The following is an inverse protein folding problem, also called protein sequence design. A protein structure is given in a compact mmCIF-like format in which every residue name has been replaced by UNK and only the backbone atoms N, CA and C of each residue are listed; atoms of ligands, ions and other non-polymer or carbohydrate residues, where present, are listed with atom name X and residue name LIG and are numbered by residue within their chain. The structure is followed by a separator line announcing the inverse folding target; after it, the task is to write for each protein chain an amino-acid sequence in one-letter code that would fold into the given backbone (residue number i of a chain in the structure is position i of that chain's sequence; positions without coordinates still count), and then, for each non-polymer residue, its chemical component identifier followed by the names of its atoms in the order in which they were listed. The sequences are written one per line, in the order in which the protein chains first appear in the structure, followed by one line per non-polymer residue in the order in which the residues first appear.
data_IF_211299645301
#
_entry.id   IF_211299645301
#
_cell.length_a   1.000
_cell.length_b   1.000
_cell.length_c   1.000
_cell.angle_alpha   90.00
_cell.angle_beta   90.00
_cell.angle_gamma   90.00
#
_symmetry.space_group_name_H-M   'P 1'
#
loop_
_entity.id
_entity.type
_entity.pdbx_description
1 polymer ?
#
# COMPACT_ATOMS: atom_id res chain seq x y z
N UNK A 1 12.27 10.21 3.91
CA UNK A 1 10.99 10.59 4.07
C UNK A 1 10.03 11.81 4.60
N UNK A 2 9.45 12.36 3.84
CA UNK A 2 8.53 13.15 4.88
C UNK A 2 8.48 13.45 6.40
N UNK A 3 7.83 11.85 6.33
CA UNK A 3 7.52 11.33 7.63
C UNK A 3 8.42 11.59 9.28
N UNK A 4 9.76 11.77 9.07
CA UNK A 4 10.69 11.77 9.34
C UNK A 4 11.58 10.72 10.24
N UNK A 5 10.31 9.70 9.73
CA UNK A 5 11.09 8.09 9.91
C UNK A 5 11.85 7.13 9.12
N UNK A 6 12.16 6.58 9.51
CA UNK A 6 13.28 5.56 8.54
C UNK A 6 11.88 4.47 7.90
N UNK A 7 12.54 4.80 6.30
CA UNK A 7 11.32 3.81 5.39
C UNK A 7 12.49 2.34 5.18
N UNK A 8 13.37 2.39 5.59
CA UNK A 8 14.33 1.35 4.70
C UNK A 8 15.45 0.61 6.19
N UNK A 9 15.44 -0.29 6.30
CA UNK A 9 16.51 -0.87 7.20
C UNK A 9 17.00 -2.21 6.09
N UNK A 10 17.72 -2.56 6.09
CA UNK A 10 18.46 -3.64 5.41
C UNK A 10 20.03 -3.95 5.39
N UNK A 11 20.79 -5.24 5.23
CA UNK A 11 21.70 -6.27 5.08
C UNK A 11 21.86 -6.77 4.29
N UNK A 12 23.60 -7.15 3.83
CA UNK A 12 23.63 -8.11 3.61
C UNK A 12 23.22 -9.62 3.70
N UNK A 13 22.76 -10.27 3.01
CA UNK A 13 22.29 -11.60 3.15
C UNK A 13 23.48 -12.65 4.03
N UNK A 14 24.70 -12.22 3.62
CA UNK A 14 25.71 -12.54 4.11
C UNK A 14 25.83 -12.21 5.76
N UNK A 15 25.35 -11.10 6.03
CA UNK A 15 25.27 -10.18 7.34
C UNK A 15 24.18 -9.85 7.61
N UNK A 16 23.27 -10.76 8.16
CA UNK A 16 21.54 -10.50 8.69
C UNK A 16 21.94 -9.40 9.69
N UNK A 17 21.07 -9.05 10.08
CA UNK A 17 20.44 -8.23 11.34
C UNK A 17 20.01 -9.30 12.14
N UNK A 18 21.08 -9.74 13.72
CA UNK A 18 20.59 -10.97 14.41
C UNK A 18 19.61 -10.66 14.94
N UNK A 19 18.59 -11.54 15.60
CA UNK A 19 17.71 -10.86 16.53
C UNK A 19 18.04 -11.24 17.93
N UNK A 20 17.91 -9.62 18.54
CA UNK A 20 18.19 -9.39 19.47
C UNK A 20 17.60 -10.35 21.34
N UNK A 21 16.65 -11.27 21.08
CA UNK A 21 15.63 -11.30 22.13
C UNK A 21 15.98 -12.96 20.88
N UNK A 22 16.41 -13.31 22.46
CA UNK A 22 16.66 -15.56 22.40
C UNK A 22 15.22 -15.99 22.42
N UNK A 23 15.54 -16.87 21.60
CA UNK A 23 14.82 -18.08 20.62
C UNK A 23 13.59 -17.16 19.83
N UNK A 24 14.15 -16.36 19.23
CA UNK A 24 13.05 -15.85 17.76
C UNK A 24 13.54 -16.47 16.98
N UNK A 25 14.92 -16.91 16.97
CA UNK A 25 15.34 -17.72 15.84
C UNK A 25 14.72 -18.79 15.55
N UNK A 26 13.86 -19.99 16.24
CA UNK A 26 12.86 -20.68 16.15
C UNK A 26 11.54 -20.38 15.99
N UNK A 27 11.39 -19.15 16.35
CA UNK A 27 10.05 -19.42 16.72
C UNK A 27 8.77 -18.79 15.02
N UNK A 28 8.24 -18.52 15.18
CA UNK A 28 7.50 -18.19 13.41
C UNK A 28 7.71 -17.08 12.91
N UNK A 29 8.22 -17.04 11.93
CA UNK A 29 8.22 -15.51 11.45
C UNK A 29 7.42 -14.53 11.49
N UNK A 30 6.05 -14.59 11.87
CA UNK A 30 5.12 -13.64 12.55
C UNK A 30 6.01 -12.86 13.62
N UNK A 31 5.82 -14.07 15.08
CA UNK A 31 6.30 -13.61 16.08
C UNK A 31 7.45 -13.02 16.18
N UNK A 32 9.16 -13.70 15.29
CA UNK A 32 10.18 -12.98 14.68
C UNK A 32 10.22 -11.77 14.20
N UNK A 33 9.61 -11.49 13.40
CA UNK A 33 8.91 -9.94 12.86
C UNK A 33 8.57 -9.22 14.01
N UNK A 34 7.87 -9.48 14.41
CA UNK A 34 7.30 -8.71 15.62
C UNK A 34 8.11 -8.45 16.89
N UNK A 35 9.34 -9.64 16.91
CA UNK A 35 10.24 -9.31 18.45
C UNK A 35 11.27 -8.24 17.95
N UNK A 36 11.78 -8.62 16.32
CA UNK A 36 12.16 -7.29 15.58
C UNK A 36 12.15 -6.01 16.24
N UNK A 37 10.59 -5.76 15.89
CA UNK A 37 9.73 -4.39 15.79
C UNK A 37 9.56 -4.09 17.01
N UNK A 38 9.49 -4.93 18.08
CA UNK A 38 9.47 -4.24 19.74
C UNK A 38 10.68 -3.53 20.23
N UNK A 39 11.76 -4.31 19.50
CA UNK A 39 13.07 -3.58 20.09
C UNK A 39 12.84 -2.06 18.77
N UNK A 40 12.81 -2.55 17.46
CA UNK A 40 13.42 -1.42 16.60
C UNK A 40 12.27 -0.84 15.47
N UNK A 41 10.74 -0.80 15.87
CA UNK A 41 9.89 -0.23 15.24
C UNK A 41 9.94 0.99 15.57
N UNK A 42 10.07 1.81 16.74
CA UNK A 42 10.20 3.46 16.95
C UNK A 42 11.40 4.07 15.61
N UNK A 43 11.66 3.47 15.09
CA UNK A 43 12.31 4.00 14.00
C UNK A 43 12.01 4.05 12.75
N UNK A 44 10.89 3.63 12.33
CA UNK A 44 9.32 3.47 11.22
C UNK A 44 8.50 4.22 12.36
N UNK A 45 8.79 4.88 13.25
CA UNK A 45 7.63 5.68 13.70
C UNK A 45 6.13 4.64 14.95
N UNK A 46 6.71 3.18 15.04
CA UNK A 46 5.85 2.27 15.62
C UNK A 46 6.04 2.57 16.94
N UNK A 47 4.05 2.77 17.40
CA UNK A 47 4.41 3.06 18.91
C UNK A 47 3.58 2.14 19.86
N UNK A 48 2.90 1.03 18.72
CA UNK A 48 2.34 0.08 19.40
C UNK A 48 1.61 -1.04 17.97
N UNK A 49 2.28 -1.78 18.47
CA UNK A 49 2.74 -2.59 17.31
C UNK A 49 1.54 -4.27 17.39
N UNK A 50 1.50 -4.38 18.39
CA UNK A 50 0.11 -5.21 18.22
C UNK A 50 -1.81 -4.72 18.34
N UNK A 51 -1.63 -3.95 18.07
CA UNK A 51 -2.88 -2.92 17.64
C UNK A 51 -2.69 -2.38 16.33
N UNK A 52 -1.63 -1.68 15.72
CA UNK A 52 -1.25 -0.82 14.66
C UNK A 52 -0.81 -1.94 13.67
N UNK A 53 -0.33 -3.30 14.10
CA UNK A 53 -0.02 -3.69 12.84
C UNK A 53 -0.67 -5.51 12.55
N UNK A 54 -1.52 -5.54 11.82
CA UNK A 54 -2.03 -7.05 11.22
C UNK A 54 -0.95 -7.80 10.02
N UNK A 55 -0.73 -8.69 10.24
CA UNK A 55 -0.11 -9.16 8.97
C UNK A 55 -1.55 -9.79 7.72
N UNK A 56 -1.00 -9.04 6.73
CA UNK A 56 -1.92 -9.02 5.49
C UNK A 56 -1.57 -10.34 4.69
N UNK A 57 0.44 -10.90 4.89
CA UNK A 57 0.36 -12.03 4.02
C UNK A 57 1.73 -12.34 4.53
N UNK A 58 1.99 -13.56 4.54
CA UNK A 58 3.39 -14.33 4.63
C UNK A 58 3.77 -15.27 3.29
N UNK A 59 4.76 -14.79 2.92
CA UNK A 59 5.31 -16.47 1.76
C UNK A 59 6.76 -16.34 1.80
N UNK A 60 6.89 -17.81 1.71
CA UNK A 60 8.42 -18.01 1.77
C UNK A 60 8.90 -18.24 0.40
N UNK A 61 9.88 -17.46 -0.39
CA UNK A 61 10.36 -17.29 -2.28
C UNK A 61 11.27 -18.32 -1.79
N UNK A 62 11.71 -18.91 -3.41
CA UNK A 62 12.23 -19.88 -3.67
C UNK A 62 13.54 -20.08 -3.33
N UNK A 63 14.16 -18.87 -3.16
CA UNK A 63 15.82 -18.68 -2.38
C UNK A 63 15.60 -19.04 -0.70
N UNK A 64 14.17 -19.85 -0.16
CA UNK A 64 13.95 -19.77 1.47
C UNK A 64 13.81 -18.67 2.34
N UNK A 65 14.22 -17.58 2.02
CA UNK A 65 13.67 -16.38 3.10
C UNK A 65 12.35 -16.47 2.78
N UNK A 66 11.73 -16.18 4.01
CA UNK A 66 10.78 -15.60 4.60
C UNK A 66 10.01 -13.46 4.32
N UNK A 67 9.07 -13.73 3.90
CA UNK A 67 8.84 -12.27 3.55
C UNK A 67 7.00 -12.12 4.31
N UNK A 68 7.47 -11.44 5.52
CA UNK A 68 5.86 -10.88 6.47
C UNK A 68 5.68 -9.31 6.02
N UNK A 69 4.26 -9.20 5.33
CA UNK A 69 4.22 -8.12 5.07
C UNK A 69 2.74 -8.07 6.32
N UNK A 70 3.25 -6.67 6.69
CA UNK A 70 2.10 -6.02 7.64
C UNK A 70 1.30 -4.95 7.36
N UNK A 71 0.26 -5.00 7.51
CA UNK A 71 -0.80 -4.13 7.51
C UNK A 71 -1.15 -2.82 8.30
N UNK A 72 -1.12 -1.33 8.20
CA UNK A 72 -0.99 -0.55 9.54
C UNK A 72 -2.63 -0.80 9.80
N UNK A 73 -3.17 -0.26 10.94
CA UNK A 73 -4.18 -0.19 11.41
C UNK A 73 -4.44 1.20 12.44
N UNK A 74 -5.04 1.70 12.46
CA UNK A 74 -5.69 3.20 13.43
C UNK A 74 -6.57 2.73 13.79
N UNK A 75 -7.38 2.54 15.25
CA UNK A 75 -8.23 2.26 15.50
C UNK A 75 -8.87 1.41 15.53
N UNK A 76 -8.34 0.34 14.79
CA UNK A 76 -8.44 -1.22 13.79
C UNK A 76 -9.03 -0.87 12.24
N UNK A 77 -8.64 0.79 12.23
CA UNK A 77 -9.44 0.84 10.70
C UNK A 77 -7.93 0.98 9.36
N UNK A 78 -7.82 -0.03 8.49
CA UNK A 78 -7.01 0.16 7.47
C UNK A 78 -6.28 1.16 7.48
N UNK A 79 -4.97 1.52 6.84
CA UNK A 79 -4.14 2.53 6.59
C UNK A 79 -3.67 2.59 4.97
N UNK A 80 -4.37 3.38 4.13
CA UNK A 80 -3.94 3.30 2.58
C UNK A 80 -2.92 3.63 2.90
N UNK A 81 -1.65 2.48 1.94
CA UNK A 81 -0.25 2.96 1.88
C UNK A 81 0.52 2.85 3.31
N UNK A 82 -0.48 2.18 4.42
CA UNK A 82 0.50 2.07 5.78
C UNK A 82 1.32 0.74 5.69
N UNK A 83 1.96 0.75 4.96
CA UNK A 83 2.72 -1.23 5.25
C UNK A 83 4.23 -1.07 5.75
N UNK A 84 4.65 -1.78 6.51
CA UNK A 84 5.75 -2.91 6.47
C UNK A 84 6.04 -4.29 5.77
N UNK A 85 7.36 -4.18 4.82
CA UNK A 85 7.25 -5.58 4.64
C UNK A 85 8.60 -5.83 5.28
N UNK A 86 9.00 -7.26 5.64
CA UNK A 86 10.31 -7.56 6.41
C UNK A 86 10.66 -8.58 5.49
N UNK A 87 11.93 -8.61 5.41
CA UNK A 87 12.12 -10.37 4.87
C UNK A 87 13.27 -11.01 5.47
N UNK A 88 12.94 -12.08 5.77
CA UNK A 88 13.89 -13.04 7.04
C UNK A 88 14.80 -13.77 6.44
N UNK A 89 15.72 -14.22 6.82
CA UNK A 89 16.76 -15.24 6.33
C UNK A 89 16.40 -16.62 7.28
N UNK A 90 17.94 -17.17 7.24
CA UNK A 90 17.77 -17.90 8.29
C UNK A 90 17.70 -17.98 9.41
N UNK A 91 17.44 -18.47 10.44
CA UNK A 91 17.10 -18.45 11.55
C UNK A 91 16.43 -17.06 11.82
N UNK A 92 15.08 -16.61 11.14
CA UNK A 92 14.54 -15.80 11.37
C UNK A 92 15.25 -14.09 11.36
N UNK A 93 16.69 -14.36 11.20
CA UNK A 93 17.19 -13.22 11.34
C UNK A 93 16.92 -11.75 10.12
N UNK A 94 16.80 -10.63 10.37
CA UNK A 94 16.27 -10.15 9.68
C UNK A 94 16.88 -9.36 8.14
N UNK A 95 16.64 -9.82 6.65
CA UNK A 95 17.80 -9.41 5.63
C UNK A 95 17.11 -7.44 5.47
N UNK A 96 15.92 -7.24 5.71
CA UNK A 96 15.22 -6.08 5.08
C UNK A 96 14.06 -5.74 5.93
N UNK A 97 13.63 -4.30 6.35
CA UNK A 97 12.59 -4.01 6.37
C UNK A 97 12.27 -2.70 5.61
N UNK A 98 11.33 -2.83 4.72
CA UNK A 98 10.83 -1.55 4.06
C UNK A 98 9.33 -1.45 4.05
N UNK A 99 9.04 -0.05 3.78
CA UNK A 99 7.76 0.43 3.88
C UNK A 99 7.60 2.00 4.46
N UNK A 100 6.60 2.06 5.08
CA UNK A 100 5.97 3.53 5.58
C UNK A 100 4.50 3.57 6.40
N UNK A 101 4.72 4.25 7.43
CA UNK A 101 3.94 4.09 8.41
C UNK A 101 2.65 5.54 8.50
N UNK A 102 1.88 5.57 8.90
CA UNK A 102 1.27 6.96 9.35
C UNK A 102 2.08 7.09 10.88
N UNK A 103 2.28 8.54 10.76
CA UNK A 103 2.86 9.15 12.66
C UNK A 103 1.45 9.05 12.89
N UNK A 104 1.28 9.08 13.96
CA UNK A 104 0.14 9.64 15.54
C UNK A 104 -0.82 10.47 14.60
N UNK A 105 -1.59 10.65 14.50
CA UNK A 105 -2.43 11.38 14.24
C UNK A 105 -4.03 11.45 14.56
N UNK A 106 -4.50 13.03 14.78
CA UNK A 106 -5.55 13.03 15.35
C UNK A 106 -6.52 13.28 14.49
N UNK A 107 -7.67 11.57 14.29
CA UNK A 107 -8.89 11.73 13.18
C UNK A 107 -10.08 11.13 13.83
N UNK A 108 -11.15 11.75 13.63
CA UNK A 108 -12.03 11.14 13.78
C UNK A 108 -12.54 9.65 13.10
N UNK A 109 -13.23 9.07 14.01
CA UNK A 109 -12.93 7.53 12.93
C UNK A 109 -14.81 7.26 12.41
N UNK A 110 -15.51 7.90 13.00
CA UNK A 110 -16.73 7.94 13.11
C UNK A 110 -17.35 8.86 11.33
N UNK A 111 -18.33 7.99 10.61
CA UNK A 111 -18.19 8.27 9.74
C UNK A 111 -19.67 9.09 9.80
N UNK A 112 -19.62 10.51 8.79
CA UNK A 112 -20.58 11.07 8.47
C UNK A 112 -21.59 11.25 7.21
N UNK A 113 -21.21 10.10 6.41
CA UNK A 113 -21.72 9.81 4.81
C UNK A 113 -21.85 8.57 5.04
N UNK A 114 -22.66 8.46 4.38
CA UNK A 114 -23.69 7.02 4.14
C UNK A 114 -22.97 5.81 3.08
N UNK A 115 -22.57 4.79 3.61
CA UNK A 115 -21.81 4.13 2.26
C UNK A 115 -22.13 3.82 1.02
N UNK A 116 -23.87 3.81 1.15
CA UNK A 116 -24.58 3.69 -0.33
C UNK A 116 -24.23 5.33 -0.99
N UNK A 117 -24.02 6.15 0.19
CA UNK A 117 -24.27 7.29 -1.20
C UNK A 117 -22.60 7.64 -1.43
N UNK A 118 -21.55 7.44 -0.32
CA UNK A 118 -20.26 7.07 -1.16
C UNK A 118 -20.09 6.46 -2.30
N UNK A 119 -21.05 5.45 -2.44
CA UNK A 119 -20.94 4.28 -3.67
C UNK A 119 -21.57 4.94 -4.81
N UNK A 120 -22.61 5.84 -4.34
CA UNK A 120 -23.04 6.55 -5.87
C UNK A 120 -22.33 8.05 -6.11
N UNK A 121 -21.85 8.80 -5.25
CA UNK A 121 -20.64 9.53 -5.46
C UNK A 121 -19.38 9.20 -6.36
N UNK A 122 -18.92 8.18 -5.76
CA UNK A 122 -18.04 6.87 -7.07
C UNK A 122 -18.26 6.50 -8.15
N UNK A 123 -19.65 6.05 -8.65
CA UNK A 123 -20.36 5.99 -9.90
C UNK A 123 -20.83 6.99 -10.55
N UNK A 124 -20.95 8.21 -10.03
CA UNK A 124 -21.38 8.80 -10.72
C UNK A 124 -19.38 10.03 -11.30
N UNK A 125 -18.65 9.89 -10.20
CA UNK A 125 -17.52 10.55 -10.66
C UNK A 125 -17.06 9.22 -11.74
N UNK A 126 -17.21 8.36 -11.72
CA UNK A 126 -16.30 7.37 -13.05
C UNK A 126 -17.09 7.46 -14.39
N UNK A 127 -18.79 7.97 -14.26
CA UNK A 127 -19.83 7.73 -15.36
C UNK A 127 -18.89 9.43 -16.45
N UNK A 128 -18.80 10.10 -15.28
CA UNK A 128 -18.54 11.86 -16.17
C UNK A 128 -17.04 11.65 -16.48
N UNK A 129 -16.52 10.85 -15.81
CA UNK A 129 -15.01 10.83 -16.40
C UNK A 129 -14.70 9.96 -17.67
N UNK A 130 -15.39 8.67 -17.29
CA UNK A 130 -15.00 7.70 -18.77
C UNK A 130 -16.71 7.78 -19.93
N UNK A 131 -17.64 8.96 -19.73
CA UNK A 131 -18.78 9.34 -20.43
C UNK A 131 -19.27 7.97 -20.77
N UNK A 132 -19.41 6.56 -19.31
CA UNK A 132 -20.20 5.73 -19.60
C UNK A 132 -21.59 6.14 -18.41
N UNK A 133 -22.88 5.82 -19.07
CA UNK A 133 -23.55 5.65 -17.95
C UNK A 133 -23.49 5.19 -17.15
N UNK A 134 -24.03 5.40 -15.69
CA UNK A 134 -24.26 4.65 -14.42
C UNK A 134 -24.71 3.28 -14.40
N UNK A 135 -25.80 3.27 -15.00
CA UNK A 135 -25.98 1.56 -14.88
C UNK A 135 -25.48 0.86 -16.02
N UNK A 136 -23.93 1.70 -16.69
CA UNK A 136 -22.86 0.61 -17.25
C UNK A 136 -22.20 0.17 -16.35
N UNK A 137 -21.98 0.60 -15.12
CA UNK A 137 -21.03 0.53 -14.50
C UNK A 137 -21.65 -0.04 -13.05
N UNK A 138 -20.52 -0.88 -12.38
CA UNK A 138 -20.61 -1.55 -10.65
C UNK A 138 -19.95 -0.79 -9.89
N UNK A 139 -20.09 -0.60 -8.64
CA UNK A 139 -19.19 -0.10 -7.74
C UNK A 139 -19.03 -1.50 -6.34
N UNK A 140 -17.85 -1.72 -6.26
CA UNK A 140 -17.71 -2.31 -4.72
C UNK A 140 -18.45 -2.07 -3.62
N UNK A 141 -18.47 -3.24 -2.73
CA UNK A 141 -18.51 -2.54 -1.23
C UNK A 141 -17.23 -1.66 -0.24
N UNK A 142 -17.93 -0.69 -0.27
CA UNK A 142 -17.68 0.41 -0.14
C UNK A 142 -16.98 0.25 2.13
N UNK A 143 -15.56 0.26 2.06
CA UNK A 143 -14.56 -0.53 2.85
C UNK A 143 -14.14 1.20 3.28
N UNK A 144 -14.70 1.07 4.84
CA UNK A 144 -13.88 2.38 6.03
C UNK A 144 -12.00 2.43 5.77
N UNK A 145 -11.49 3.45 5.46
CA UNK A 145 -9.78 3.23 5.37
C UNK A 145 -9.48 5.01 5.83
N UNK A 146 -8.54 4.58 6.41
CA UNK A 146 -7.32 6.20 7.17
C UNK A 146 -6.44 6.14 5.52
N UNK A 147 -6.56 7.23 5.10
CA UNK A 147 -6.03 8.00 4.08
C UNK A 147 -5.12 9.06 4.27
N UNK A 148 -3.97 9.06 3.82
CA UNK A 148 -3.15 10.60 4.47
C UNK A 148 -2.27 11.02 2.82
N UNK A 149 -2.17 12.16 2.34
CA UNK A 149 -1.19 12.48 1.53
C UNK A 149 0.00 11.91 1.79
N UNK A 150 0.81 12.06 2.87
CA UNK A 150 1.80 11.97 3.57
C UNK A 150 2.45 10.88 3.13
N UNK A 151 1.62 9.69 3.00
CA UNK A 151 2.11 8.53 2.75
C UNK A 151 2.17 7.80 1.09
N UNK A 152 0.72 8.23 0.45
CA UNK A 152 1.11 8.75 -1.51
C UNK A 152 1.93 9.72 -2.15
N UNK A 153 1.05 10.74 -1.48
CA UNK A 153 1.57 11.85 -2.65
C UNK A 153 2.68 12.64 -2.09
N UNK A 154 3.48 12.27 -0.45
CA UNK A 154 4.99 12.57 -0.18
C UNK A 154 4.14 14.55 -0.05
N UNK A 155 3.39 14.57 0.51
CA UNK A 155 2.62 16.17 0.57
C UNK A 155 1.84 15.82 2.58
N UNK A 156 2.40 17.24 3.13
CA UNK A 156 2.23 17.11 4.15
C UNK A 156 0.51 17.99 3.83
N UNK A 157 -0.47 16.73 4.43
CA UNK A 157 -1.45 17.55 5.11
C UNK A 157 -2.30 16.19 5.79
N UNK A 158 -3.89 17.02 6.22
CA UNK A 158 -4.12 15.87 7.39
C UNK A 158 -4.49 15.09 6.72
N UNK A 159 -4.56 13.81 7.46
CA UNK A 159 -5.10 12.64 7.46
C UNK A 159 -6.90 12.32 7.27
N UNK A 160 -7.05 11.92 6.67
CA UNK A 160 -8.59 11.63 6.01
C UNK A 160 -9.66 10.32 6.72
N UNK A 161 -10.49 10.39 7.22
CA UNK A 161 -11.19 8.67 7.04
C UNK A 161 -12.08 8.90 5.42
N UNK A 162 -12.00 7.90 4.56
CA UNK A 162 -12.65 7.44 3.66
C UNK A 162 -13.10 6.44 3.43
N UNK A 163 -14.21 6.64 2.43
CA UNK A 163 -14.59 5.44 1.75
C UNK A 163 -14.21 4.64 0.57
N UNK A 164 -13.39 3.45 0.86
CA UNK A 164 -12.34 3.32 -0.27
C UNK A 164 -13.48 1.91 -0.89
N UNK A 165 -13.29 2.04 -2.67
CA UNK A 165 -14.51 1.57 -3.62
C UNK A 165 -13.69 1.30 -5.00
N UNK A 166 -13.76 0.21 -5.19
CA UNK A 166 -13.71 0.06 -6.96
C UNK A 166 -14.68 0.40 -7.73
N UNK A 167 -14.50 0.71 -9.10
CA UNK A 167 -15.56 1.01 -10.31
C UNK A 167 -15.18 0.17 -10.94
N UNK A 168 -15.84 -0.64 -11.98
CA UNK A 168 -16.08 -1.15 -12.95
C UNK A 168 -16.60 -1.17 -13.67
N UNK A 169 -16.80 -1.37 -15.28
CA UNK A 169 -18.10 -2.11 -15.91
C UNK A 169 -18.74 -3.06 -15.84
N UNK A 170 -19.51 -3.09 -16.34
CA UNK A 170 -20.76 -4.20 -16.25
C UNK A 170 -20.04 -4.89 -17.18
N UNK A 171 -19.87 -4.77 -18.76
CA UNK A 171 -19.36 -5.46 -19.84
C UNK A 171 -17.91 -4.85 -19.96
N UNK A 172 -17.17 -5.94 -20.47
CA UNK A 172 -16.03 -5.68 -20.70
C UNK A 172 -15.33 -4.64 -21.24
N UNK A 173 -14.85 -3.30 -20.33
CA UNK A 173 -14.19 -2.16 -20.76
C UNK A 173 -12.93 -1.83 -20.15
N UNK A 174 -11.83 -1.16 -20.46
CA UNK A 174 -10.96 -0.88 -19.91
C UNK A 174 -11.16 0.10 -19.00
N UNK A 175 -11.77 -0.37 -18.08
CA UNK A 175 -12.13 0.86 -16.76
C UNK A 175 -11.89 0.20 -15.70
N UNK A 176 -11.13 0.38 -14.72
CA UNK A 176 -10.91 -0.01 -13.36
C UNK A 176 -10.57 0.92 -12.36
N UNK A 177 -11.71 1.96 -12.14
CA UNK A 177 -10.76 3.15 -11.03
C UNK A 177 -10.70 2.96 -9.57
N UNK A 178 -9.95 3.15 -8.69
CA UNK A 178 -10.26 2.77 -7.42
C UNK A 178 -10.43 4.25 -6.75
N UNK A 179 -11.38 4.46 -5.95
CA UNK A 179 -12.15 5.94 -5.61
C UNK A 179 -12.14 5.85 -4.12
N UNK A 180 -11.54 6.95 -3.40
CA UNK A 180 -11.74 7.67 -2.16
C UNK A 180 -12.78 8.38 -1.87
N UNK A 181 -13.69 8.30 -1.26
CA UNK A 181 -14.38 9.57 -1.12
C UNK A 181 -14.25 9.69 0.50
N UNK A 182 -14.38 10.69 0.41
CA UNK A 182 -14.34 11.78 2.07
C UNK A 182 -15.78 11.28 2.65
N UNK A 183 -15.54 9.99 4.13
CA UNK A 183 -16.29 10.00 5.18
C UNK A 183 -17.10 10.67 5.60
N UNK A 184 -16.71 12.01 5.47
CA UNK A 184 -17.28 12.83 6.76
C UNK A 184 -18.13 13.88 5.90
N UNK A 185 -18.00 14.39 4.39
CA UNK A 185 -17.89 15.27 3.55
C UNK A 185 -18.40 15.00 2.51
N UNK A 186 -18.18 13.83 1.76
CA UNK A 186 -18.61 12.93 0.43
C UNK A 186 -17.79 13.58 -0.54
N UNK A 187 -16.49 14.53 -0.08
CA UNK A 187 -16.13 14.89 -1.25
C UNK A 187 -15.32 13.69 -2.00
N UNK A 188 -14.53 13.94 -3.03
CA UNK A 188 -13.22 13.17 -3.81
C UNK A 188 -12.15 13.14 -3.25
N UNK A 189 -11.20 12.42 -2.53
CA UNK A 189 -10.07 12.68 -1.54
C UNK A 189 -8.81 12.07 -2.66
N UNK A 190 -9.33 10.89 -3.66
CA UNK A 190 -8.19 10.15 -4.51
C UNK A 190 -9.34 9.34 -5.66
N UNK A 191 -8.88 9.58 -7.09
CA UNK A 191 -9.62 8.67 -7.41
C UNK A 191 -8.32 7.96 -8.70
N UNK A 192 -7.59 6.77 -8.80
CA UNK A 192 -6.50 6.25 -9.23
C UNK A 192 -6.85 5.05 -10.28
N UNK A 193 -6.80 5.63 -11.74
CA UNK A 193 -7.04 4.58 -13.04
C UNK A 193 -6.06 3.41 -12.79
N UNK A 194 -6.92 2.25 -12.83
CA UNK A 194 -5.89 0.85 -12.30
C UNK A 194 -5.79 0.05 -13.67
N UNK A 195 -5.87 0.22 -14.96
CA UNK A 195 -5.99 0.00 -16.11
C UNK A 195 -4.57 0.13 -16.57
N UNK A 196 -3.92 -0.12 -16.95
CA UNK A 196 -1.84 0.24 -17.63
C UNK A 196 -2.85 0.27 -19.02
N UNK A 197 -2.96 1.47 -19.28
CA UNK A 197 -2.95 2.24 -20.89
C UNK A 197 -1.82 2.00 -21.42
N UNK A 198 -2.05 0.62 -22.60
CA UNK A 198 -0.84 0.09 -23.47
C UNK A 198 -0.03 2.03 -23.54
N UNK A 199 0.61 1.75 -23.21
CA UNK A 199 1.99 2.88 -23.12
C UNK A 199 2.30 2.53 -24.78
N UNK A 200 2.49 4.01 -25.23
CA UNK A 200 2.78 3.10 -27.24
C UNK A 200 4.75 3.18 -26.83
N UNK A 201 4.76 1.95 -26.73
CA UNK A 201 6.16 1.43 -26.66
C UNK A 201 6.70 1.48 -28.05
N UNK A 202 7.93 2.56 -28.37
CA UNK A 202 8.98 1.91 -29.23
C UNK A 202 10.13 1.05 -28.72
N UNK A 203 10.21 -0.15 -28.89
CA UNK A 203 11.16 -0.83 -28.66
C UNK A 203 12.45 -0.68 -29.78
N UNK A 204 13.53 -0.23 -29.53
CA UNK A 204 14.84 -0.29 -30.15
C UNK A 204 15.80 -1.33 -30.20
N UNK A 205 16.97 -1.93 -30.74
CA UNK A 205 18.04 -2.76 -30.79
C UNK A 205 19.22 -2.05 -30.76
N UNK A 206 19.91 -2.06 -29.52
CA UNK A 206 21.52 -1.38 -29.61
C UNK A 206 22.41 -1.72 -30.24
N UNK A 207 22.27 -3.32 -31.05
CA UNK A 207 23.02 -4.01 -31.19
C UNK A 207 24.72 -4.43 -30.96
N UNK A 208 24.38 -3.54 -29.75
CA UNK A 208 25.78 -3.67 -29.44
C UNK A 208 26.86 -2.17 -29.24
N UNK A 209 25.75 -1.59 -30.13
CA UNK A 209 26.29 -0.38 -30.28
C UNK A 209 25.79 1.66 -29.17
N UNK A 210 27.09 2.55 -29.68
CA UNK A 210 26.79 3.18 -28.28
C UNK A 210 25.42 4.23 -29.05
N UNK A 211 24.92 4.42 -29.94
CA UNK A 211 24.03 5.25 -30.83
C UNK A 211 22.61 4.94 -30.53
N UNK A 212 22.14 5.66 -29.72
CA UNK A 212 20.98 5.69 -29.30
C UNK A 212 19.87 7.27 -29.89
N UNK A 213 18.22 6.47 -30.24
CA UNK A 213 18.14 5.24 -30.18
C UNK A 213 18.17 4.37 -31.56
N UNK A 214 18.63 2.99 -31.02
CA UNK A 214 19.39 1.87 -32.01
C UNK A 214 18.30 1.99 -33.52
N UNK A 215 18.56 0.86 -33.72
CA UNK A 215 17.17 0.36 -35.15
C UNK A 215 15.81 -0.06 -34.26
N UNK A 216 14.39 0.85 -34.81
CA UNK A 216 13.37 0.65 -34.51
C UNK A 216 13.26 -0.87 -34.51
N UNK A 217 12.39 -2.11 -33.70
CA UNK A 217 12.50 -3.90 -33.70
C UNK A 217 10.87 -3.77 -33.64
N UNK A 218 10.16 -3.24 -32.92
CA UNK A 218 8.48 -2.91 -32.63
C UNK A 218 8.60 -1.62 -32.44
N UNK A 219 6.68 -1.46 -32.46
CA UNK A 219 5.92 -0.62 -32.16
C UNK A 219 4.58 -1.04 -31.43
#
# INVERSE_FOLDING_TARGET
PLTGNVSFAGASPDKPIQQITEGLQSASPEDAARGYLSECGYLFGLTDQTNDLVVNRQRVTEDGRTVVRFQQHFQGIPVFGGELLMQLGAGNNVILVNGSLLPRVKLNTQPGVDPAAAQQAALQLVADQSGFSVDALKVSDAQLWVYSPLLIESKIAPAALVWRMEVTPVELAPIRELVLINAHDGSVVLDINQVDTALNRLTYTASNGTTRPGTLVCN
#
